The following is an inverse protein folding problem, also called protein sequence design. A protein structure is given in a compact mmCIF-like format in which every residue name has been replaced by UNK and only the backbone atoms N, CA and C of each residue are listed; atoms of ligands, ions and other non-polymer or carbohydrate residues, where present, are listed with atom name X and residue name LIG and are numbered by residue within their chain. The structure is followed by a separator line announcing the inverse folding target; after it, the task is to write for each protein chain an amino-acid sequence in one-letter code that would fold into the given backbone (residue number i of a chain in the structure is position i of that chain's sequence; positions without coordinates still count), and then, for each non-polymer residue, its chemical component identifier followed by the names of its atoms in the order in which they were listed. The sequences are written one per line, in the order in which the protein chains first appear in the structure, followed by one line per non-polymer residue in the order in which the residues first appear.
data_IF_516585114604
#
_entry.id   IF_516585114604
#
_cell.length_a   1.000
_cell.length_b   1.000
_cell.length_c   1.000
_cell.angle_alpha   90.00
_cell.angle_beta   90.00
_cell.angle_gamma   90.00
#
_symmetry.space_group_name_H-M   'P 1'
#
loop_
_entity.id
_entity.type
_entity.pdbx_description
1 polymer ?
#
# COMPACT_ATOMS: atom_id res chain seq x y z
N UNK A 1 -16.76 6.39 -8.97
CA UNK A 1 -15.70 5.69 -8.09
C UNK A 1 -16.85 5.96 -6.98
N UNK A 2 -17.05 5.05 -5.83
CA UNK A 2 -18.29 5.14 -4.40
C UNK A 2 -17.45 5.95 -3.64
N UNK A 3 -18.11 6.80 -2.84
CA UNK A 3 -17.68 7.43 -1.98
C UNK A 3 -17.37 6.88 -0.81
N UNK A 4 -17.18 7.16 0.54
CA UNK A 4 -16.73 6.82 1.32
C UNK A 4 -17.71 6.01 1.73
N UNK A 5 -18.47 6.77 2.11
CA UNK A 5 -20.24 6.93 2.51
C UNK A 5 -20.70 5.79 2.12
N UNK A 6 -21.11 5.92 0.59
CA UNK A 6 -21.28 4.96 0.09
C UNK A 6 -20.55 3.53 0.59
N UNK A 7 -19.81 3.53 0.22
CA UNK A 7 -18.87 2.19 1.15
C UNK A 7 -19.31 1.86 2.35
N UNK A 8 -19.68 2.73 3.19
CA UNK A 8 -19.87 2.34 4.62
C UNK A 8 -21.18 2.22 4.34
N UNK A 9 -22.21 2.26 3.78
CA UNK A 9 -23.34 1.69 3.52
C UNK A 9 -23.64 0.46 2.37
N UNK A 10 -22.78 0.02 2.13
CA UNK A 10 -22.30 -1.00 1.19
C UNK A 10 -21.99 -1.84 2.37
N UNK A 11 -21.36 -1.68 3.15
CA UNK A 11 -21.01 -2.80 4.54
C UNK A 11 -22.09 -2.87 5.94
N UNK A 12 -22.71 -2.21 5.77
CA UNK A 12 -24.29 -1.92 6.62
C UNK A 12 -24.34 -3.33 5.87
N UNK A 13 -24.96 -3.12 4.54
CA UNK A 13 -25.77 -3.89 3.80
C UNK A 13 -25.63 -5.34 4.19
N UNK A 14 -23.86 -5.65 4.01
CA UNK A 14 -23.26 -7.08 4.46
C UNK A 14 -23.74 -7.30 5.90
N UNK A 15 -23.57 -6.53 6.43
CA UNK A 15 -23.50 -6.90 8.14
C UNK A 15 -24.92 -7.01 8.26
N UNK A 16 -25.95 -6.66 7.85
CA UNK A 16 -27.38 -6.81 7.83
C UNK A 16 -27.98 -8.18 7.16
N UNK A 17 -27.44 -8.52 6.15
CA UNK A 17 -27.19 -10.07 4.80
C UNK A 17 -26.76 -11.10 5.48
N UNK A 18 -25.25 -10.90 6.55
CA UNK A 18 -25.02 -11.84 7.00
C UNK A 18 -25.81 -12.51 8.87
N UNK A 19 -26.24 -11.19 9.27
CA UNK A 19 -27.31 -11.50 9.90
C UNK A 19 -28.75 -12.14 9.66
N UNK A 20 -29.29 -11.78 8.63
CA UNK A 20 -30.55 -12.56 8.00
C UNK A 20 -29.80 -14.03 7.48
N UNK A 21 -29.09 -14.30 7.08
CA UNK A 21 -28.47 -15.52 6.46
C UNK A 21 -26.91 -15.85 7.26
N UNK A 22 -26.86 -16.49 8.22
CA UNK A 22 -25.86 -17.05 8.99
C UNK A 22 -24.94 -17.83 8.08
N UNK A 23 -25.87 -18.91 7.66
CA UNK A 23 -24.81 -19.76 6.87
C UNK A 23 -24.41 -19.52 5.74
N UNK A 24 -25.14 -18.88 5.25
CA UNK A 24 -24.05 -18.50 3.59
C UNK A 24 -22.95 -17.61 3.62
N UNK A 25 -22.21 -18.90 2.59
CA UNK A 25 -20.42 -18.07 2.44
C UNK A 25 -20.52 -16.89 1.37
N UNK A 26 -19.37 -16.67 1.46
CA UNK A 26 -19.01 -15.47 0.71
C UNK A 26 -18.91 -14.83 -0.47
N UNK A 27 -19.55 -16.22 -1.51
CA UNK A 27 -19.94 -16.33 -2.81
C UNK A 27 -21.06 -16.32 -3.16
N UNK A 28 -22.52 -16.77 -2.21
CA UNK A 28 -23.52 -16.69 -2.48
C UNK A 28 -23.86 -14.93 -1.58
N UNK A 29 -23.44 -14.66 -0.59
CA UNK A 29 -23.34 -13.25 0.20
C UNK A 29 -22.91 -12.30 -1.18
N UNK A 30 -21.97 -12.38 -1.96
CA UNK A 30 -21.24 -11.47 -2.71
C UNK A 30 -22.29 -11.60 -3.97
N UNK A 31 -23.09 -12.46 -4.61
CA UNK A 31 -24.25 -12.82 -5.52
C UNK A 31 -25.00 -11.94 -5.56
N UNK A 32 -25.59 -12.21 -4.03
CA UNK A 32 -26.86 -11.54 -3.40
C UNK A 32 -26.76 -10.03 -3.23
N UNK A 33 -25.34 -9.32 -3.25
CA UNK A 33 -25.07 -7.99 -3.07
C UNK A 33 -24.55 -7.25 -4.76
N UNK A 34 -23.86 -8.27 -4.88
CA UNK A 34 -23.23 -7.83 -6.42
C UNK A 34 -21.94 -7.33 -6.10
N UNK A 35 -21.30 -7.77 -5.31
CA UNK A 35 -19.88 -7.33 -4.88
C UNK A 35 -19.09 -8.69 -5.12
N UNK A 36 -17.68 -8.26 -4.64
CA UNK A 36 -16.52 -9.39 -5.41
C UNK A 36 -16.48 -10.12 -4.14
N UNK A 37 -16.19 -11.43 -4.25
CA UNK A 37 -16.42 -12.48 -3.11
C UNK A 37 -15.04 -12.40 -1.96
N UNK A 38 -13.69 -11.73 -2.25
CA UNK A 38 -12.36 -11.20 -1.88
C UNK A 38 -12.97 -10.01 -0.96
N UNK A 39 -13.69 -9.07 -1.41
CA UNK A 39 -14.24 -8.38 -0.73
C UNK A 39 -15.37 -8.30 0.23
N UNK A 40 -16.13 -9.22 0.14
CA UNK A 40 -17.29 -10.01 1.37
C UNK A 40 -16.35 -11.01 2.25
N UNK A 41 -15.29 -11.25 1.73
CA UNK A 41 -14.23 -12.39 2.76
C UNK A 41 -13.79 -11.34 3.86
N UNK A 42 -13.08 -10.25 3.07
CA UNK A 42 -12.50 -9.80 4.16
C UNK A 42 -13.36 -8.83 5.19
N UNK A 43 -14.60 -7.77 4.37
CA UNK A 43 -15.67 -7.40 5.18
C UNK A 43 -16.36 -7.77 6.41
N UNK A 44 -16.87 -9.58 6.08
CA UNK A 44 -17.39 -10.56 7.09
C UNK A 44 -16.81 -10.70 8.14
N UNK A 45 -15.36 -10.82 8.00
CA UNK A 45 -14.45 -11.01 8.94
C UNK A 45 -14.13 -10.02 9.68
N UNK A 46 -14.04 -9.08 9.25
CA UNK A 46 -13.77 -7.63 10.12
C UNK A 46 -14.72 -7.28 10.86
N UNK A 47 -15.84 -7.36 10.51
CA UNK A 47 -17.11 -6.94 11.08
C UNK A 47 -17.58 -8.09 12.34
N UNK A 48 -17.57 -9.79 11.83
CA UNK A 48 -17.52 -10.13 13.04
C UNK A 48 -16.32 -10.54 13.87
N UNK A 49 -14.86 -9.98 13.85
CA UNK A 49 -13.88 -9.97 14.55
C UNK A 49 -13.89 -8.75 15.54
N UNK A 50 -14.68 -8.39 15.58
CA UNK A 50 -14.90 -6.52 16.28
C UNK A 50 -16.14 -6.52 17.30
N UNK A 51 -15.13 -6.45 18.66
CA UNK A 51 -16.18 -6.65 19.92
C UNK A 51 -17.13 -5.76 20.75
N UNK A 52 -17.13 -5.04 19.58
CA UNK A 52 -18.25 -3.67 19.97
C UNK A 52 -18.30 -3.01 18.03
N UNK A 53 -19.55 -2.81 18.09
CA UNK A 53 -20.30 -2.83 16.61
C UNK A 53 -20.77 -1.21 16.38
N UNK A 54 -19.41 -0.82 16.05
CA UNK A 54 -19.60 1.05 15.86
C UNK A 54 -19.75 1.31 14.47
N UNK A 55 -19.68 2.06 14.30
CA UNK A 55 -19.82 3.10 12.92
C UNK A 55 -18.36 2.85 11.85
N UNK A 56 -17.32 3.05 12.94
CA UNK A 56 -15.66 3.19 12.54
C UNK A 56 -15.74 1.70 12.16
N UNK A 57 -16.09 0.23 12.70
CA UNK A 57 -16.01 -0.94 12.05
C UNK A 57 -16.39 -0.66 10.39
N UNK A 58 -16.90 -0.03 10.00
CA UNK A 58 -17.88 0.12 9.11
C UNK A 58 -17.24 1.02 7.94
N UNK A 59 -15.77 1.63 8.44
CA UNK A 59 -14.98 3.08 7.81
C UNK A 59 -13.85 2.18 7.50
N UNK A 60 -13.40 2.64 6.13
CA UNK A 60 -12.44 2.22 5.73
C UNK A 60 -11.06 2.70 6.50
N UNK A 61 -9.92 2.18 6.77
CA UNK A 61 -8.43 1.78 7.52
C UNK A 61 -7.63 2.72 7.04
N UNK A 62 -7.32 3.64 7.50
CA UNK A 62 -5.74 4.40 7.05
C UNK A 62 -4.91 3.61 6.04
N UNK A 63 -4.23 4.03 5.24
CA UNK A 63 -3.31 3.68 4.31
C UNK A 63 -1.99 4.36 4.50
N UNK A 64 -2.09 4.91 5.45
CA UNK A 64 -0.83 5.57 6.15
C UNK A 64 0.47 4.36 6.67
N UNK A 65 1.53 3.81 5.98
CA UNK A 65 2.23 3.45 6.90
C UNK A 65 2.10 3.38 7.96
N UNK A 66 1.62 1.96 8.41
CA UNK A 66 2.01 1.65 10.50
C UNK A 66 3.66 2.18 10.65
N UNK A 67 4.43 2.02 9.81
CA UNK A 67 5.93 1.83 9.99
C UNK A 67 6.70 2.87 9.70
N UNK A 68 7.08 3.90 10.40
CA UNK A 68 8.23 5.05 9.45
C UNK A 68 9.04 4.03 8.90
N UNK A 69 8.95 4.49 7.64
CA UNK A 69 10.45 4.09 6.61
C UNK A 69 11.43 4.30 7.18
N UNK A 70 12.83 3.68 6.62
CA UNK A 70 13.96 4.14 7.35
C UNK A 70 14.33 5.53 6.23
N UNK A 71 14.59 6.59 7.06
CA UNK A 71 14.84 7.66 7.14
C UNK A 71 15.96 7.57 6.16
N UNK A 72 16.68 8.30 4.91
CA UNK A 72 17.45 8.55 4.58
C UNK A 72 18.66 9.55 5.00
N UNK A 73 19.81 9.66 5.23
CA UNK A 73 20.23 10.77 5.83
C UNK A 73 20.34 11.97 4.60
N UNK A 74 20.38 12.98 4.80
CA UNK A 74 20.62 14.45 3.64
C UNK A 74 21.91 14.47 3.12
N UNK A 75 22.84 13.57 3.79
CA UNK A 75 24.41 13.59 3.04
C UNK A 75 24.29 12.17 2.09
N UNK A 76 23.67 11.52 2.35
CA UNK A 76 23.10 9.96 1.48
C UNK A 76 22.53 10.47 0.25
N UNK A 77 21.55 11.44 0.80
CA UNK A 77 20.48 12.43 -0.97
C UNK A 77 21.59 13.05 -1.80
N UNK A 78 22.22 13.93 -0.72
CA UNK A 78 23.16 14.78 -1.45
C UNK A 78 24.25 13.84 -2.33
N UNK A 79 24.89 13.17 -2.19
CA UNK A 79 25.83 12.05 -2.35
C UNK A 79 25.65 11.54 -3.71
N UNK A 80 23.74 10.93 -3.63
CA UNK A 80 23.61 10.17 -4.72
C UNK A 80 22.77 11.15 -5.56
N UNK A 81 22.86 12.36 -5.53
CA UNK A 81 22.19 13.52 -6.24
C UNK A 81 24.08 14.03 -7.21
N UNK A 82 24.79 14.32 -6.60
CA UNK A 82 25.88 14.74 -7.71
C UNK A 82 26.45 13.96 -7.88
N UNK A 83 26.65 12.08 -8.23
CA UNK A 83 27.01 11.29 -8.59
C UNK A 83 25.65 10.89 -9.90
N UNK A 84 24.52 11.48 -9.68
CA UNK A 84 23.38 11.31 -10.69
C UNK A 84 23.82 12.74 -11.92
N UNK A 85 24.46 13.61 -11.12
CA UNK A 85 24.73 14.83 -12.39
C UNK A 85 25.89 14.21 -12.84
N UNK A 86 27.52 13.90 -12.32
CA UNK A 86 27.88 13.11 -13.12
C UNK A 86 28.47 12.19 -13.92
N UNK A 87 27.05 11.03 -14.28
CA UNK A 87 27.02 9.99 -14.42
C UNK A 87 26.22 10.29 -15.64
N UNK A 88 25.21 11.24 -15.61
CA UNK A 88 24.27 11.96 -16.18
C UNK A 88 25.20 13.00 -17.65
N UNK A 89 26.30 13.47 -17.41
CA UNK A 89 27.27 14.43 -18.14
C UNK A 89 27.78 13.38 -18.93
N UNK A 90 28.59 12.40 -17.98
CA UNK A 90 29.81 11.32 -18.53
C UNK A 90 29.04 10.86 -20.00
N UNK A 91 28.09 10.26 -19.25
CA UNK A 91 26.91 9.09 -20.52
C UNK A 91 26.26 10.43 -21.72
N UNK A 92 25.90 11.04 -21.79
CA UNK A 92 24.82 12.23 -22.11
C UNK A 92 24.03 11.89 -22.09
N UNK A 93 23.49 11.31 -21.53
CA UNK A 93 21.56 10.72 -20.86
C UNK A 93 21.45 10.78 -19.51
N UNK A 94 19.82 11.10 -18.97
CA UNK A 94 20.12 11.01 -17.94
C UNK A 94 20.26 9.84 -17.13
N UNK A 95 21.04 9.83 -15.87
CA UNK A 95 21.77 8.40 -15.41
C UNK A 95 20.14 8.21 -14.20
N UNK A 96 19.76 6.74 -14.60
CA UNK A 96 18.90 6.25 -13.71
C UNK A 96 19.18 5.51 -12.36
N UNK A 97 18.47 4.51 -12.22
CA UNK A 97 18.53 3.91 -10.60
C UNK A 97 19.60 2.98 -10.85
N UNK A 98 19.58 2.17 -11.74
CA UNK A 98 20.71 0.77 -12.55
C UNK A 98 22.29 2.02 -12.57
N UNK A 99 22.07 3.09 -13.73
CA UNK A 99 23.36 3.79 -13.59
C UNK A 99 24.14 4.04 -12.80
N UNK A 100 23.60 4.76 -11.77
CA UNK A 100 23.61 5.04 -10.30
C UNK A 100 24.27 3.67 -9.16
N UNK A 101 23.56 2.46 -9.25
CA UNK A 101 24.14 1.85 -8.60
C UNK A 101 25.35 1.39 -9.01
N UNK A 102 25.93 1.13 -10.75
CA UNK A 102 27.11 0.69 -10.86
C UNK A 102 27.74 1.69 -10.45
N UNK A 103 27.64 3.21 -10.52
CA UNK A 103 28.67 4.04 -10.79
C UNK A 103 29.05 3.97 -8.84
N UNK A 104 28.06 3.97 -8.15
CA UNK A 104 28.08 3.59 -6.85
C UNK A 104 29.42 2.81 -6.34
N UNK A 105 29.34 1.56 -7.44
CA UNK A 105 30.39 0.46 -7.16
C UNK A 105 31.55 0.79 -7.27
N UNK A 106 31.44 1.61 -8.89
CA UNK A 106 33.10 2.23 -9.01
C UNK A 106 33.75 3.14 -8.24
N UNK A 107 32.77 3.87 -7.38
CA UNK A 107 34.03 5.10 -6.40
C UNK A 107 34.04 4.40 -5.30
N UNK A 108 33.28 3.80 -4.81
CA UNK A 108 33.89 2.26 -3.79
C UNK A 108 35.36 1.35 -4.20
N UNK A 109 35.39 1.25 -5.17
CA UNK A 109 36.93 0.63 -5.71
C UNK A 109 37.79 1.93 -5.54
N UNK A 110 37.84 2.64 -5.95
CA UNK A 110 38.75 4.06 -6.50
C UNK A 110 39.32 4.21 -5.08
N UNK A 111 37.87 4.50 -3.60
CA UNK A 111 38.62 4.60 -2.60
C UNK A 111 39.41 4.06 -1.83
N UNK A 112 39.53 2.74 -2.37
CA UNK A 112 40.54 1.24 -1.42
C UNK A 112 42.03 1.72 -2.53
N UNK A 113 42.03 2.18 -3.85
CA UNK A 113 43.30 2.39 -4.11
C UNK A 113 44.15 3.60 -3.98
N UNK A 114 43.68 4.44 -3.30
CA UNK A 114 44.40 5.22 -3.01
C UNK A 114 44.52 5.65 -1.34
#
# INVERSE_FOLDING_TARGET
MLSEHEWVYERIRLHTLVKVHPDWGARRLAQALGHDPKWVAKWKSRILSSPKLTLEVFRSQSRAPKHVPRRTSLEAKAIIGELRRELSERYYRPAGARIIQYGTVHLALVSYLL
#
